data_IF_168213965616
#
_entry.id   IF_168213965616
#
_cell.length_a   1.000
_cell.length_b   1.000
_cell.length_c   1.000
_cell.angle_alpha   90.00
_cell.angle_beta   90.00
_cell.angle_gamma   90.00
#
_symmetry.space_group_name_H-M   'P 1'
#
loop_
_entity.id
_entity.type
_entity.pdbx_description
1 polymer ?
#
# COMPACT_ATOMS: atom_id res chain seq x y z
N UNK A 1 1.74 -11.61 -6.95
CA UNK A 1 1.04 -10.00 -6.89
C UNK A 1 2.08 -9.36 -5.35
N UNK A 2 2.05 -9.90 -4.43
CA UNK A 2 2.84 -8.95 -3.66
C UNK A 2 4.01 -8.82 -3.45
N UNK A 3 5.31 -9.70 -4.78
CA UNK A 3 6.33 -9.08 -4.99
C UNK A 3 6.55 -8.20 -5.63
N UNK A 4 5.20 -8.33 -6.79
CA UNK A 4 5.40 -6.43 -7.36
C UNK A 4 5.39 -5.09 -6.53
N UNK A 5 5.19 -5.61 -5.17
CA UNK A 5 5.36 -4.34 -4.45
C UNK A 5 6.63 -3.55 -4.39
N UNK A 6 7.10 -5.00 -4.12
CA UNK A 6 9.03 -5.11 -3.85
C UNK A 6 9.99 -4.49 -5.44
N UNK A 7 9.09 -5.43 -6.34
CA UNK A 7 9.61 -5.09 -7.46
C UNK A 7 9.44 -3.41 -8.22
N UNK A 8 8.96 -3.33 -7.68
CA UNK A 8 8.45 -1.69 -8.14
C UNK A 8 8.47 -0.66 -7.41
N UNK A 9 8.69 -0.71 -6.18
CA UNK A 9 8.95 -0.07 -4.65
C UNK A 9 10.89 0.49 -5.23
N UNK A 10 10.96 1.87 -5.14
CA UNK A 10 12.24 2.85 -5.53
C UNK A 10 12.37 3.07 -3.66
N UNK A 11 13.77 2.34 -3.76
CA UNK A 11 14.41 2.40 -2.44
C UNK A 11 15.54 3.14 -2.18
N UNK A 12 15.98 3.90 -3.85
CA UNK A 12 16.91 4.60 -4.19
C UNK A 12 16.55 6.14 -2.63
N UNK A 13 17.42 6.07 -1.91
CA UNK A 13 17.34 7.47 -0.95
C UNK A 13 18.13 8.73 -1.46
N UNK A 14 18.83 8.53 -2.44
CA UNK A 14 19.45 9.90 -3.52
C UNK A 14 18.61 10.08 -4.78
N UNK A 15 17.62 9.14 -4.89
CA UNK A 15 16.44 9.74 -6.08
C UNK A 15 15.37 10.60 -5.18
N UNK A 16 15.24 11.72 -6.27
CA UNK A 16 13.83 12.55 -5.22
C UNK A 16 12.63 11.69 -5.27
N UNK A 17 12.30 10.50 -6.17
CA UNK A 17 11.33 10.22 -5.91
C UNK A 17 11.72 8.59 -5.00
N UNK A 18 12.66 8.40 -3.81
CA UNK A 18 12.93 7.71 -3.20
C UNK A 18 11.17 7.45 -2.36
N UNK A 19 10.79 6.05 -2.02
CA UNK A 19 9.54 5.95 -1.55
C UNK A 19 8.40 5.73 -2.03
N UNK A 20 8.47 5.98 -3.96
CA UNK A 20 7.59 5.83 -4.81
C UNK A 20 7.58 4.45 -5.38
N UNK A 21 6.35 4.30 -6.21
CA UNK A 21 6.32 3.45 -7.21
C UNK A 21 7.18 3.88 -8.54
N UNK A 22 8.50 3.22 -8.94
CA UNK A 22 8.94 3.62 -10.11
C UNK A 22 7.54 3.10 -11.68
N UNK A 23 6.71 2.87 -11.18
CA UNK A 23 5.57 2.72 -12.83
C UNK A 23 4.63 2.99 -12.38
N UNK A 24 3.89 3.92 -13.05
CA UNK A 24 2.43 3.86 -12.89
C UNK A 24 1.32 3.12 -13.34
N UNK A 25 0.46 3.30 -12.84
CA UNK A 25 -0.82 2.24 -12.83
C UNK A 25 -1.34 1.52 -14.11
N UNK A 26 -1.10 2.06 -15.01
CA UNK A 26 -1.06 1.70 -16.12
C UNK A 26 0.10 0.91 -17.04
N UNK A 27 -0.12 -0.49 -17.34
CA UNK A 27 0.53 -1.40 -17.40
C UNK A 27 1.55 -1.75 -16.40
N UNK A 28 0.77 -1.62 -15.20
CA UNK A 28 1.91 -1.76 -13.94
C UNK A 28 2.29 -3.59 -13.79
N UNK A 29 1.25 -4.49 -14.14
CA UNK A 29 1.66 -5.56 -14.29
C UNK A 29 2.63 -6.48 -14.98
N UNK A 30 2.63 -5.70 -16.21
CA UNK A 30 3.32 -5.59 -17.68
C UNK A 30 4.62 -5.45 -17.38
N UNK A 31 4.98 -4.18 -16.30
CA UNK A 31 6.12 -3.61 -15.70
C UNK A 31 6.90 -4.58 -14.57
N UNK A 32 6.31 -5.27 -14.08
CA UNK A 32 7.04 -6.26 -12.98
C UNK A 32 6.88 -7.48 -13.53
N UNK A 33 6.63 -7.91 -14.81
CA UNK A 33 6.83 -9.12 -15.02
C UNK A 33 5.74 -10.15 -14.66
N UNK A 34 4.50 -9.65 -14.92
CA UNK A 34 3.36 -10.33 -14.05
C UNK A 34 2.40 -10.68 -15.03
N UNK A 35 2.23 -10.12 -16.55
CA UNK A 35 1.12 -10.35 -17.62
C UNK A 35 1.63 -11.28 -18.57
N UNK A 36 3.13 -12.03 -18.77
CA UNK A 36 3.40 -12.59 -19.52
C UNK A 36 3.29 -14.09 -19.06
N UNK A 37 3.05 -14.97 -19.85
CA UNK A 37 2.27 -16.61 -19.54
C UNK A 37 0.73 -16.79 -18.24
N UNK A 38 0.77 -15.58 -17.76
CA UNK A 38 -0.47 -15.28 -16.65
C UNK A 38 -1.80 -15.24 -17.47
N UNK A 39 -2.57 -16.44 -16.97
CA UNK A 39 -3.92 -16.64 -17.42
C UNK A 39 -4.71 -15.57 -16.88
N UNK A 40 -4.43 -15.24 -15.49
CA UNK A 40 -5.02 -14.41 -14.83
C UNK A 40 -4.69 -12.96 -14.81
N UNK A 41 -5.69 -12.06 -15.52
CA UNK A 41 -5.42 -11.14 -15.76
C UNK A 41 -6.70 -10.09 -15.10
N UNK A 42 -5.66 -8.64 -14.80
CA UNK A 42 -5.75 -8.09 -13.62
C UNK A 42 -5.84 -6.76 -14.10
N UNK A 43 -6.50 -5.84 -13.81
CA UNK A 43 -5.89 -4.25 -14.09
C UNK A 43 -5.76 -3.49 -12.71
N UNK A 44 -4.69 -3.14 -12.31
CA UNK A 44 -4.21 -1.71 -11.12
C UNK A 44 -5.47 -0.64 -11.35
N UNK A 45 -6.05 -0.54 -10.25
CA UNK A 45 -7.50 0.42 -10.69
C UNK A 45 -6.73 1.64 -8.93
N UNK A 46 -5.88 1.29 -8.62
CA UNK A 46 -5.58 2.36 -7.12
C UNK A 46 -4.12 2.29 -6.98
N UNK A 47 -3.27 2.90 -6.52
CA UNK A 47 -1.94 3.23 -5.60
C UNK A 47 -2.51 3.15 -4.03
N UNK A 48 -1.57 2.87 -3.65
CA UNK A 48 -1.89 3.34 -1.95
C UNK A 48 -0.78 3.75 -1.34
N UNK A 49 -1.21 4.75 -0.50
CA UNK A 49 -0.12 5.42 0.25
C UNK A 49 -0.82 5.82 1.40
N UNK A 50 0.66 5.99 2.15
CA UNK A 50 0.81 5.65 3.82
C UNK A 50 1.65 6.59 4.69
N UNK A 51 1.92 7.24 5.65
CA UNK A 51 2.55 7.90 6.43
C UNK A 51 2.26 7.13 7.47
N UNK A 52 3.17 7.91 8.63
CA UNK A 52 2.82 7.45 10.02
C UNK A 52 3.04 8.57 10.95
N UNK A 53 2.39 8.45 12.24
CA UNK A 53 2.41 9.34 13.05
C UNK A 53 3.44 8.91 13.87
N UNK A 54 4.04 8.09 14.49
CA UNK A 54 5.29 7.58 15.19
C UNK A 54 6.08 7.49 13.96
N UNK A 55 7.10 7.79 14.86
CA UNK A 55 8.80 7.10 14.12
C UNK A 55 9.09 5.99 14.38
N UNK A 56 9.43 5.22 12.76
CA UNK A 56 9.46 4.39 12.17
C UNK A 56 10.86 3.45 11.55
N UNK A 57 11.17 2.60 11.97
CA UNK A 57 12.26 2.34 11.08
C UNK A 57 12.29 2.63 9.22
N UNK A 58 14.11 2.92 8.96
CA UNK A 58 13.57 3.53 7.77
C UNK A 58 13.06 2.21 6.78
N UNK A 59 13.14 1.27 7.17
CA UNK A 59 12.63 -0.43 6.47
C UNK A 59 11.22 -0.07 5.68
N UNK A 60 10.67 0.85 6.80
CA UNK A 60 8.89 0.93 6.62
C UNK A 60 8.48 2.02 5.92
N UNK A 61 9.50 3.20 6.33
CA UNK A 61 9.09 4.39 5.74
C UNK A 61 10.17 5.11 5.11
N UNK A 62 10.71 4.97 3.71
CA UNK A 62 12.20 5.58 3.34
C UNK A 62 11.85 7.15 2.32
N UNK A 63 12.79 7.62 3.17
CA UNK A 63 12.93 9.06 3.27
C UNK A 63 14.08 9.32 2.18
N UNK A 64 13.51 10.28 1.16
CA UNK A 64 14.20 10.88 0.22
C UNK A 64 15.14 11.62 0.74
N UNK A 65 16.74 11.57 0.57
CA UNK A 65 17.79 12.42 1.01
C UNK A 65 17.20 13.78 0.36
N UNK A 66 17.05 13.83 -1.20
CA UNK A 66 16.86 15.13 -2.13
C UNK A 66 15.83 16.42 -1.45
N UNK A 67 16.79 17.40 -1.55
CA UNK A 67 15.54 18.52 -0.92
C UNK A 67 14.64 18.84 -1.64
N UNK A 68 14.11 18.21 -2.99
CA UNK A 68 13.48 18.00 -4.33
C UNK A 68 12.71 17.01 -3.66
N UNK A 69 12.51 15.69 -2.76
CA UNK A 69 11.81 14.97 -2.70
C UNK A 69 9.91 15.18 -3.41
N UNK A 70 9.17 14.11 -3.80
CA UNK A 70 8.71 14.06 -3.71
C UNK A 70 7.62 14.08 -3.28
N UNK A 71 7.64 13.36 -1.96
CA UNK A 71 6.94 13.53 -0.73
C UNK A 71 7.84 13.35 0.41
N UNK A 72 7.88 13.87 1.87
CA UNK A 72 8.92 14.06 2.82
C UNK A 72 8.40 12.64 3.92
N UNK A 73 7.05 12.59 4.17
CA UNK A 73 6.25 11.99 4.77
C UNK A 73 5.86 10.38 4.46
N UNK A 74 5.76 10.33 3.30
CA UNK A 74 4.77 9.25 3.08
C UNK A 74 5.42 8.84 2.38
N UNK A 75 4.97 7.40 1.75
CA UNK A 75 5.27 6.48 0.85
C UNK A 75 4.08 5.67 0.15
N UNK A 76 4.64 5.16 -0.98
CA UNK A 76 3.91 4.23 -1.94
C UNK A 76 3.70 3.02 -1.08
N UNK A 77 2.48 2.29 -0.99
CA UNK A 77 2.69 1.38 0.33
C UNK A 77 1.38 0.46 -0.11
N UNK A 78 1.42 0.05 -1.53
CA UNK A 78 0.52 -0.96 -2.44
C UNK A 78 -0.16 -0.50 -3.44
N UNK A 79 -1.03 -1.48 -3.65
CA UNK A 79 -2.43 -1.31 -5.07
C UNK A 79 -3.60 -2.16 -4.79
N UNK A 80 -4.61 -2.09 -5.49
CA UNK A 80 -5.86 -2.51 -5.31
C UNK A 80 -5.68 -2.64 -7.01
N UNK A 81 -5.96 -4.10 -7.16
CA UNK A 81 -6.25 -4.82 -8.48
C UNK A 81 -7.50 -5.26 -8.53
N UNK A 82 -8.34 -5.11 -9.89
CA UNK A 82 -9.47 -5.95 -9.71
C UNK A 82 -9.37 -6.97 -11.08
N UNK A 83 -9.79 -8.12 -11.64
CA UNK A 83 -10.02 -8.74 -12.33
C UNK A 83 -10.54 -8.39 -13.76
N UNK A 84 -10.14 -8.53 -14.66
CA UNK A 84 -10.14 -8.17 -15.55
C UNK A 84 -11.96 -9.22 -16.56
N UNK A 85 -12.31 -9.16 -17.62
CA UNK A 85 -13.05 -9.75 -17.55
C UNK A 85 -12.57 -11.07 -18.26
N UNK A 86 -11.43 -11.04 -19.23
CA UNK A 86 -10.54 -12.42 -19.15
C UNK A 86 -10.22 -12.82 -17.84
N UNK A 87 -9.49 -12.30 -16.98
CA UNK A 87 -9.14 -12.72 -15.52
C UNK A 87 -10.58 -13.29 -15.43
N UNK A 88 -11.96 -12.77 -14.67
CA UNK A 88 -13.04 -12.99 -14.37
C UNK A 88 -13.93 -14.72 -15.47
N UNK A 89 -13.70 -15.23 -16.42
CA UNK A 89 -13.50 -15.60 -16.90
C UNK A 89 -12.86 -17.03 -16.83
N UNK A 90 -11.13 -17.18 -16.70
CA UNK A 90 -10.60 -17.42 -16.32
C UNK A 90 -10.47 -17.82 -14.68
N UNK A 91 -10.73 -16.98 -14.03
CA UNK A 91 -11.04 -17.15 -12.59
C UNK A 91 -12.18 -17.52 -11.64
N UNK A 92 -13.49 -17.83 -12.25
CA UNK A 92 -14.77 -17.88 -12.09
C UNK A 92 -15.33 -16.35 -11.38
N UNK A 93 -14.94 -15.63 -10.88
CA UNK A 93 -15.59 -14.76 -9.96
C UNK A 93 -14.95 -13.72 -10.39
N UNK A 94 -15.13 -12.50 -9.89
CA UNK A 94 -14.70 -11.36 -9.93
C UNK A 94 -13.55 -11.17 -8.56
N UNK A 95 -12.65 -11.13 -8.78
CA UNK A 95 -11.46 -11.03 -8.14
C UNK A 95 -10.95 -9.55 -8.01
N UNK A 96 -10.76 -9.13 -6.15
CA UNK A 96 -10.28 -7.20 -5.76
C UNK A 96 -9.32 -7.93 -5.20
N UNK A 97 -7.96 -7.70 -4.95
CA UNK A 97 -6.84 -8.30 -4.96
C UNK A 97 -6.53 -6.49 -4.26
N UNK A 98 -6.50 -6.70 -2.67
CA UNK A 98 -5.15 -5.64 -2.42
C UNK A 98 -4.49 -5.61 -1.77
N UNK A 99 -2.67 -5.53 -2.63
CA UNK A 99 -1.69 -6.19 -2.37
C UNK A 99 -0.56 -5.32 -1.57
N UNK A 100 -0.26 -5.47 -0.44
CA UNK A 100 0.34 -4.19 0.51
C UNK A 100 1.98 -4.87 0.46
N UNK A 101 2.53 -3.29 0.73
CA UNK A 101 4.14 -3.36 0.10
C UNK A 101 4.55 -3.68 1.80
N UNK A 102 5.43 -4.71 2.21
CA UNK A 102 6.29 -5.19 2.80
C UNK A 102 7.10 -4.62 2.74
N UNK A 103 8.22 -4.78 4.10
CA UNK A 103 9.33 -3.99 4.56
C UNK A 103 10.37 -4.67 4.03
N UNK A 104 11.83 -4.13 3.62
CA UNK A 104 12.82 -4.41 3.15
C UNK A 104 13.56 -4.65 4.62
N UNK A 105 14.12 -5.92 4.17
CA UNK A 105 15.08 -6.48 5.50
C UNK A 105 16.43 -5.63 5.46
N UNK A 106 16.60 -5.18 6.09
CA UNK A 106 17.61 -4.63 6.63
C UNK A 106 17.77 -5.52 8.18
N UNK A 107 19.18 -6.19 8.31
CA UNK A 107 18.94 -6.70 9.61
C UNK A 107 18.63 -6.23 10.86
N UNK A 108 19.52 -4.59 10.51
CA UNK A 108 19.66 -3.62 11.46
C UNK A 108 17.94 -3.19 12.35
N UNK A 109 17.34 -3.25 11.68
CA UNK A 109 15.97 -2.45 12.24
C UNK A 109 15.60 -3.85 13.06
N UNK A 110 15.60 -4.89 12.70
CA UNK A 110 15.21 -5.75 13.63
C UNK A 110 15.72 -5.55 15.25
N UNK A 111 16.31 -5.03 15.80
CA UNK A 111 17.35 -4.92 17.04
C UNK A 111 16.56 -3.53 17.49
N UNK A 112 15.89 -2.60 16.55
CA UNK A 112 15.32 -1.28 16.94
C UNK A 112 13.87 -1.65 17.21
N UNK A 113 13.18 -2.58 16.92
CA UNK A 113 11.70 -2.57 16.86
C UNK A 113 11.09 -2.84 18.18
N UNK A 114 10.60 -1.84 18.87
CA UNK A 114 9.46 -2.07 20.07
C UNK A 114 8.32 -2.14 19.50
N UNK A 115 8.04 -3.98 20.58
CA UNK A 115 6.66 -4.04 20.16
C UNK A 115 5.82 -3.49 20.67
N UNK A 116 5.25 -2.78 20.76
CA UNK A 116 4.51 -1.70 21.76
C UNK A 116 2.90 -1.92 20.81
N UNK A 117 2.15 -2.58 21.82
CA UNK A 117 1.01 -2.77 21.51
C UNK A 117 -0.15 -1.62 22.00
N UNK A 118 -1.05 -1.14 21.34
CA UNK A 118 -1.78 -0.16 21.48
C UNK A 118 -3.41 -0.50 21.36
N UNK A 119 -4.24 0.10 21.88
CA UNK A 119 -5.77 0.35 21.39
C UNK A 119 -5.64 0.50 20.13
N UNK A 120 -6.82 0.09 19.31
CA UNK A 120 -7.14 0.36 18.32
C UNK A 120 -8.46 0.67 17.75
N UNK A 121 -8.98 1.36 18.56
CA UNK A 121 -10.67 1.96 18.22
C UNK A 121 -11.32 2.21 16.75
N UNK A 122 -10.31 2.98 15.82
CA UNK A 122 -10.74 3.37 15.13
C UNK A 122 -10.87 1.96 13.74
N UNK A 123 -10.41 0.66 14.01
CA UNK A 123 -10.72 -0.48 13.01
C UNK A 123 -11.38 -1.35 13.96
N UNK A 124 -11.51 -1.77 15.49
CA UNK A 124 -12.37 -2.86 15.57
C UNK A 124 -13.60 -1.54 17.11
N UNK A 125 -13.78 -0.38 16.79
CA UNK A 125 -14.56 0.63 17.60
C UNK A 125 -14.02 0.73 19.11
N UNK A 126 -14.86 1.61 19.41
CA UNK A 126 -14.25 1.78 20.98
C UNK A 126 -15.01 1.29 22.39
N UNK A 127 -14.29 0.91 23.47
CA UNK A 127 -14.71 -0.20 24.36
C UNK A 127 -14.21 -1.68 23.59
N UNK A 128 -13.69 -1.75 22.91
CA UNK A 128 -12.88 -2.94 22.04
C UNK A 128 -11.50 -3.20 23.06
N UNK A 129 -11.35 -4.26 23.60
CA UNK A 129 -10.12 -4.94 24.27
C UNK A 129 -8.76 -5.28 23.15
N UNK A 130 -9.34 -5.18 21.99
CA UNK A 130 -8.40 -5.62 20.65
C UNK A 130 -6.97 -4.69 21.18
N UNK A 131 -5.80 -4.96 21.22
CA UNK A 131 -4.57 -4.64 20.63
C UNK A 131 -3.66 -4.79 19.62
N UNK A 132 -3.54 -4.17 18.85
CA UNK A 132 -2.37 -4.32 18.13
C UNK A 132 -1.29 -3.71 18.05
N UNK A 133 0.09 -3.63 16.96
CA UNK A 133 1.12 -3.32 16.81
C UNK A 133 1.42 -1.73 16.61
N UNK A 134 1.50 -1.04 17.16
CA UNK A 134 1.42 0.69 16.90
C UNK A 134 2.01 0.84 15.81
N UNK A 135 2.84 0.65 15.28
CA UNK A 135 3.67 0.64 14.09
C UNK A 135 2.51 0.75 13.23
N UNK A 136 2.04 -0.63 13.00
CA UNK A 136 1.18 -1.00 12.05
C UNK A 136 -0.49 -0.18 12.03
N UNK A 137 -0.38 -0.15 13.06
CA UNK A 137 -1.57 0.65 13.42
C UNK A 137 -1.58 2.20 12.54
N UNK A 138 -0.37 2.55 13.13
CA UNK A 138 -0.36 4.47 12.36
C UNK A 138 -0.13 4.10 11.16
N UNK A 139 0.27 3.33 10.82
CA UNK A 139 0.60 3.02 9.45
C UNK A 139 -0.11 3.01 8.01
N UNK A 140 -1.25 2.37 9.16
CA UNK A 140 -2.65 2.43 8.79
C UNK A 140 -3.83 2.97 8.82
N UNK A 141 -3.58 3.81 10.56
CA UNK A 141 -4.67 4.56 10.19
C UNK A 141 -4.07 6.24 10.21
N UNK A 142 -3.15 6.63 9.98
CA UNK A 142 -2.30 8.10 9.79
C UNK A 142 -2.52 8.31 8.78
N UNK A 143 -2.82 9.97 8.40
CA UNK A 143 -2.68 10.70 6.91
C UNK A 143 -2.09 11.76 7.06
N UNK A 144 -1.58 12.59 6.05
CA UNK A 144 -0.81 13.74 5.72
C UNK A 144 -2.13 14.43 5.15
N UNK A 145 -2.97 15.78 5.76
CA UNK A 145 -3.23 16.81 4.96
C UNK A 145 -2.69 17.63 3.89
N UNK A 146 -1.11 17.86 4.34
CA UNK A 146 -0.36 18.58 3.29
C UNK A 146 -0.09 17.43 2.18
N UNK A 147 -0.14 16.15 1.76
CA UNK A 147 0.02 15.63 1.24
C UNK A 147 -0.41 15.54 0.32
N UNK A 148 -0.65 15.66 -1.34
CA UNK A 148 -1.18 15.34 -2.44
C UNK A 148 -1.95 13.90 -2.68
N UNK A 149 -0.90 12.85 -1.66
CA UNK A 149 -1.80 11.55 -2.19
C UNK A 149 -2.01 10.94 -1.17
N UNK A 150 -2.22 11.44 0.24
CA UNK A 150 -2.49 10.36 1.55
C UNK A 150 -3.42 11.43 2.66
N UNK A 151 -4.21 12.39 1.84
CA UNK A 151 -5.10 13.49 2.39
C UNK A 151 -6.03 12.60 3.58
N UNK A 152 -6.20 11.16 3.14
CA UNK A 152 -7.13 9.75 4.07
C UNK A 152 -6.11 9.01 4.02
N UNK A 153 -6.23 8.12 5.34
CA UNK A 153 -5.05 7.06 5.68
C UNK A 153 -5.47 6.08 4.39
N UNK A 154 -4.20 4.92 4.75
CA UNK A 154 -4.12 4.04 3.85
C UNK A 154 -5.32 3.52 4.06
N UNK A 155 -6.03 2.88 5.45
CA UNK A 155 -7.51 2.67 5.87
C UNK A 155 -8.30 2.40 4.80
N UNK A 156 -8.91 4.19 4.79
CA UNK A 156 -9.99 4.80 4.10
C UNK A 156 -9.63 4.66 2.45
N UNK A 157 -8.47 4.87 2.09
CA UNK A 157 -8.12 4.58 0.94
C UNK A 157 -8.42 3.44 0.17
N UNK A 158 -8.43 2.26 1.14
CA UNK A 158 -8.17 0.66 0.63
C UNK A 158 -9.86 0.66 0.54
N UNK A 159 -10.48 1.11 1.92
CA UNK A 159 -12.20 0.90 2.08
C UNK A 159 -13.26 1.63 0.94
N UNK A 160 -12.85 2.98 0.71
CA UNK A 160 -13.46 3.52 -0.52
C UNK A 160 -13.32 3.27 -1.84
N UNK A 161 -12.17 1.97 -2.15
CA UNK A 161 -11.91 1.49 -3.49
C UNK A 161 -12.52 0.79 -3.31
N UNK A 162 -12.13 -0.30 -2.48
CA UNK A 162 -12.97 -1.56 -2.32
C UNK A 162 -14.40 -2.02 -2.60
N UNK A 163 -14.73 -0.70 -1.49
CA UNK A 163 -16.23 -0.61 -1.43
C UNK A 163 -17.20 0.09 -2.96
N UNK A 164 -16.74 0.85 -3.70
CA UNK A 164 -16.61 1.28 -5.12
C UNK A 164 -16.58 0.22 -5.71
N UNK A 165 -15.79 -0.66 -6.05
CA UNK A 165 -15.57 -1.69 -6.76
C UNK A 165 -16.87 -2.75 -6.61
N UNK A 166 -17.27 -3.13 -5.50
CA UNK A 166 -18.34 -3.80 -4.62
C UNK A 166 -19.69 -3.26 -5.45
N UNK A 167 -19.74 -1.88 -5.56
CA UNK A 167 -21.29 -1.24 -6.32
C UNK A 167 -21.19 -1.54 -7.23
N UNK A 168 -20.38 -0.86 -7.88
CA UNK A 168 -19.99 -0.67 -9.59
C UNK A 168 -20.60 -2.27 -10.09
N UNK A 169 -20.04 -3.55 -9.72
CA UNK A 169 -20.62 -4.78 -9.99
C UNK A 169 -22.16 -4.90 -9.48
N UNK A 170 -22.66 -4.30 -8.62
CA UNK A 170 -23.87 -4.56 -8.98
C UNK A 170 -25.08 -3.88 -10.19
N UNK A 171 -24.27 -3.04 -10.59
CA UNK A 171 -25.20 -2.15 -11.76
C UNK A 171 -24.99 -2.89 -13.02
N UNK A 172 -24.22 -4.21 -13.37
CA UNK A 172 -23.98 -4.50 -14.40
C UNK A 172 -24.78 -6.10 -14.03
#
# INVERSE_FOLDING_TARGET
MAQATYDAFNTQKKSKYGGSSMYGRSGFLGKVGLENGNPFKYEVTKFLYATSAVNLPEGFIVKSLSREAWCKESNWMGYVAVATEEGVAALGRRDIVVAWRGTKQSLEWVNDLDFLLVSAPEVFGEGSEVKVHQGWYSIYTSDDAKSPYNTTSARHQVMNRASNTVLDQKKN
#
